data_IF_630906339470
#
_entry.id   IF_630906339470
#
_cell.length_a   1.000
_cell.length_b   1.000
_cell.length_c   1.000
_cell.angle_alpha   90.00
_cell.angle_beta   90.00
_cell.angle_gamma   90.00
#
_symmetry.space_group_name_H-M   'P 1'
#
loop_
_entity.id
_entity.type
_entity.pdbx_description
1 polymer ?
#
# COMPACT_ATOMS: atom_id res chain seq x y z
N UNK A 1 -21.52 -24.46 -35.25
CA UNK A 1 -20.27 -24.08 -33.73
C UNK A 1 -20.75 -22.73 -33.52
N UNK A 2 -21.60 -22.63 -32.40
CA UNK A 2 -21.30 -21.04 -31.85
C UNK A 2 -19.89 -20.88 -31.64
N UNK A 3 -19.23 -19.45 -31.50
CA UNK A 3 -18.30 -19.19 -31.82
C UNK A 3 -17.99 -19.21 -29.94
N UNK A 4 -16.45 -19.51 -29.59
CA UNK A 4 -16.24 -19.66 -27.89
C UNK A 4 -16.41 -18.24 -27.40
N UNK A 5 -17.48 -18.14 -26.15
CA UNK A 5 -17.62 -16.62 -25.73
C UNK A 5 -16.45 -16.71 -24.95
N UNK A 6 -15.63 -15.16 -25.27
CA UNK A 6 -14.91 -14.65 -24.13
C UNK A 6 -15.17 -14.81 -22.83
N UNK A 7 -14.41 -15.24 -22.12
CA UNK A 7 -14.99 -14.92 -20.21
C UNK A 7 -15.04 -14.09 -20.58
N UNK A 8 -16.62 -13.59 -19.68
CA UNK A 8 -16.84 -12.12 -19.23
C UNK A 8 -15.54 -11.40 -18.29
N UNK A 9 -14.98 -10.33 -18.16
CA UNK A 9 -14.01 -9.46 -17.65
C UNK A 9 -14.64 -9.15 -16.37
N UNK A 10 -14.03 -10.51 -15.15
CA UNK A 10 -14.60 -10.33 -13.58
C UNK A 10 -14.05 -8.72 -13.17
N UNK A 11 -15.07 -8.42 -12.76
CA UNK A 11 -15.00 -6.93 -11.80
C UNK A 11 -13.78 -7.28 -10.84
N UNK A 12 -12.49 -6.13 -10.31
CA UNK A 12 -11.76 -6.65 -9.57
C UNK A 12 -12.45 -6.87 -8.52
N UNK A 13 -11.91 -7.34 -7.08
CA UNK A 13 -12.36 -6.76 -5.42
C UNK A 13 -11.94 -5.74 -5.31
N UNK A 14 -12.77 -5.13 -4.51
CA UNK A 14 -12.22 -4.00 -3.63
C UNK A 14 -11.40 -3.95 -2.78
N UNK A 15 -10.30 -4.94 -2.64
CA UNK A 15 -9.37 -5.20 -2.01
C UNK A 15 -7.98 -5.24 -3.17
N UNK A 16 -8.15 -5.75 -4.54
CA UNK A 16 -7.77 -5.42 -5.85
C UNK A 16 -7.20 -4.54 -6.23
N UNK A 17 -8.79 -3.51 -5.87
CA UNK A 17 -8.70 -2.40 -6.37
C UNK A 17 -7.72 -1.03 -5.62
N UNK A 18 -7.91 -1.63 -4.29
CA UNK A 18 -7.07 -0.77 -3.32
C UNK A 18 -5.54 -1.13 -3.54
N UNK A 19 -5.43 -2.45 -3.72
CA UNK A 19 -3.95 -2.41 -3.94
C UNK A 19 -3.42 -1.83 -5.32
N UNK A 20 -4.37 -2.22 -6.29
CA UNK A 20 -3.90 -1.74 -7.37
C UNK A 20 -3.08 0.14 -7.42
N UNK A 21 -4.80 0.85 -6.43
CA UNK A 21 -4.64 2.11 -6.34
C UNK A 21 -3.45 2.67 -5.83
N UNK A 22 -2.74 1.69 -4.48
CA UNK A 22 -1.23 1.99 -3.71
C UNK A 22 -0.35 1.87 -5.24
N UNK A 23 -0.52 1.12 -5.57
CA UNK A 23 1.14 0.40 -6.77
C UNK A 23 1.23 1.37 -7.67
N UNK A 24 -0.01 1.91 -7.97
CA UNK A 24 0.10 3.49 -8.89
C UNK A 24 0.07 4.43 -8.05
N UNK A 25 -0.15 4.94 -7.23
CA UNK A 25 -0.43 6.39 -6.92
C UNK A 25 1.19 6.44 -5.84
N UNK A 26 1.55 5.54 -5.68
CA UNK A 26 2.71 5.34 -4.03
C UNK A 26 3.83 4.59 -4.70
N UNK A 27 4.27 3.65 -5.52
CA UNK A 27 5.06 2.84 -5.81
C UNK A 27 5.30 3.30 -7.28
N UNK A 28 4.48 3.42 -8.30
CA UNK A 28 5.06 3.93 -9.77
C UNK A 28 5.05 5.39 -10.03
N UNK A 29 4.89 5.98 -8.65
CA UNK A 29 5.04 7.08 -8.74
C UNK A 29 4.41 8.23 -10.37
N UNK A 30 4.96 9.41 -10.47
CA UNK A 30 4.91 9.86 -11.64
C UNK A 30 5.61 9.25 -12.41
N UNK A 31 4.58 9.68 -13.74
CA UNK A 31 5.35 9.07 -15.08
C UNK A 31 6.76 9.74 -15.14
N UNK A 32 6.47 10.86 -15.76
CA UNK A 32 7.91 11.59 -15.72
C UNK A 32 9.17 11.83 -14.12
N UNK A 33 9.14 10.79 -13.94
CA UNK A 33 10.16 10.44 -12.63
C UNK A 33 10.80 9.81 -13.41
N UNK A 34 12.31 9.91 -13.34
CA UNK A 34 13.06 9.36 -13.64
C UNK A 34 13.33 7.99 -12.77
N UNK A 35 13.22 6.81 -13.06
CA UNK A 35 13.40 5.71 -12.17
C UNK A 35 14.83 5.13 -12.12
N UNK A 36 15.55 5.08 -11.36
CA UNK A 36 16.41 4.64 -10.95
C UNK A 36 16.80 2.60 -10.84
N UNK A 37 17.87 1.87 -11.42
CA UNK A 37 17.72 1.20 -11.42
C UNK A 37 17.92 -0.07 -10.02
N UNK A 38 17.94 0.90 -9.28
CA UNK A 38 18.31 0.15 -8.23
C UNK A 38 16.49 0.09 -7.29
N UNK A 39 15.63 0.97 -7.63
CA UNK A 39 14.07 0.86 -6.99
C UNK A 39 13.65 -0.67 -7.06
N UNK A 40 13.78 -1.71 -8.12
CA UNK A 40 13.01 -2.98 -8.53
C UNK A 40 13.85 -4.00 -8.03
N UNK A 41 14.93 -3.62 -7.14
CA UNK A 41 16.23 -5.03 -6.73
C UNK A 41 15.44 -5.80 -5.80
N UNK A 42 14.36 -5.40 -5.20
CA UNK A 42 13.45 -6.46 -4.34
C UNK A 42 11.81 -6.23 -4.27
N UNK A 43 11.21 -7.38 -5.18
CA UNK A 43 10.03 -7.09 -4.64
C UNK A 43 9.34 -8.21 -3.85
N UNK A 44 10.20 -9.09 -3.06
CA UNK A 44 9.08 -10.24 -2.99
C UNK A 44 8.56 -9.79 -1.42
N UNK A 45 8.80 -8.35 -1.23
CA UNK A 45 7.98 -7.84 -0.04
C UNK A 45 6.91 -7.54 -0.10
N UNK A 46 6.15 -7.24 -1.46
CA UNK A 46 5.33 -7.03 -2.46
C UNK A 46 4.14 -8.05 -1.99
N UNK A 47 4.38 -9.22 -1.75
CA UNK A 47 3.60 -10.27 -1.83
C UNK A 47 3.42 -10.93 -0.56
N UNK A 48 4.01 -10.34 0.69
CA UNK A 48 3.70 -10.77 2.00
C UNK A 48 2.27 -10.27 2.22
N UNK A 49 1.52 -11.30 3.13
CA UNK A 49 0.20 -11.09 3.29
C UNK A 49 -0.62 -10.21 3.74
N UNK A 50 0.57 -9.57 4.44
CA UNK A 50 0.68 -8.25 5.94
C UNK A 50 0.59 -7.38 5.17
N UNK A 51 1.99 -6.81 3.94
CA UNK A 51 1.98 -6.09 3.64
C UNK A 51 0.52 -6.07 2.01
N UNK A 52 0.08 -6.97 1.62
CA UNK A 52 -1.22 -7.04 0.68
C UNK A 52 -2.18 -6.27 1.27
N UNK A 53 -3.24 -6.39 2.85
CA UNK A 53 -3.28 -6.21 3.45
C UNK A 53 -3.69 -4.82 3.99
N UNK A 54 -2.22 -4.05 4.29
CA UNK A 54 -2.04 -3.07 4.50
C UNK A 54 -1.81 -2.05 3.19
N UNK A 55 -1.43 -2.40 1.90
CA UNK A 55 -1.83 -1.50 1.23
C UNK A 55 -3.26 -1.90 0.52
N UNK A 56 -3.96 -2.75 0.44
CA UNK A 56 -5.26 -2.84 0.12
C UNK A 56 -6.25 -1.41 0.98
N UNK A 57 -5.53 -1.58 2.82
CA UNK A 57 -6.33 -0.39 3.29
C UNK A 57 -5.88 0.87 3.36
N UNK A 58 -4.56 0.92 3.16
CA UNK A 58 -4.09 2.56 2.39
C UNK A 58 -4.94 2.75 0.92
N UNK A 59 -4.96 1.94 0.33
CA UNK A 59 -5.59 1.95 -1.01
C UNK A 59 -6.91 2.34 -1.04
N UNK A 60 -7.40 1.72 -0.57
CA UNK A 60 -9.00 1.85 -0.34
C UNK A 60 -9.58 3.16 0.49
N UNK A 61 -8.37 3.54 1.62
CA UNK A 61 -8.77 4.77 2.25
C UNK A 61 -8.59 6.03 1.10
N UNK A 62 -7.60 5.90 0.45
CA UNK A 62 -7.55 7.27 -0.84
C UNK A 62 -8.46 6.79 -1.58
N UNK A 63 -8.78 6.28 -2.07
CA UNK A 63 -10.33 5.89 -2.75
C UNK A 63 -11.32 6.14 -2.36
N UNK A 64 -11.42 6.12 -1.32
CA UNK A 64 -13.01 6.55 -0.27
C UNK A 64 -12.89 7.98 -0.33
N UNK A 65 -11.92 8.44 -0.20
CA UNK A 65 -11.47 10.00 0.36
C UNK A 65 -11.64 10.88 -0.92
N UNK A 66 -10.97 10.12 -2.08
CA UNK A 66 -10.87 10.82 -3.64
C UNK A 66 -12.73 10.74 -4.30
N UNK A 67 -13.17 9.57 -3.76
CA UNK A 67 -14.82 9.26 -4.34
C UNK A 67 -16.22 9.45 -3.26
N UNK A 68 -15.48 9.98 -2.14
CA UNK A 68 -16.38 10.53 -1.01
C UNK A 68 -17.45 9.35 -1.00
N UNK A 69 -16.38 8.07 -1.07
CA UNK A 69 -17.64 6.63 -0.99
C UNK A 69 -17.30 6.06 0.52
N UNK A 70 -18.22 6.43 1.38
CA UNK A 70 -17.74 5.46 3.15
C UNK A 70 -17.64 4.51 3.34
N UNK A 71 -18.31 3.35 1.95
CA UNK A 71 -18.01 2.22 2.07
C UNK A 71 -16.73 1.72 1.89
N UNK A 72 -16.59 2.18 1.04
CA UNK A 72 -14.61 2.13 0.79
C UNK A 72 -13.94 2.04 2.07
N UNK A 73 -14.48 3.28 3.16
CA UNK A 73 -13.66 3.65 4.24
C UNK A 73 -14.08 2.37 4.87
N UNK A 74 -14.56 2.17 5.10
CA UNK A 74 -15.42 0.59 6.01
C UNK A 74 -14.59 -0.34 5.81
N UNK A 75 -14.64 -0.69 4.65
CA UNK A 75 -13.64 -1.84 3.96
C UNK A 75 -12.69 -1.81 4.47
N UNK A 76 -11.60 -0.32 4.07
CA UNK A 76 -10.48 0.22 4.25
C UNK A 76 -10.09 -0.59 5.86
N UNK A 77 -10.62 0.10 7.16
CA UNK A 77 -10.83 0.07 8.19
C UNK A 77 -10.75 -1.69 8.44
N UNK A 78 -11.38 -2.52 8.42
CA UNK A 78 -11.42 -3.76 8.00
C UNK A 78 -10.15 -4.36 8.11
N UNK A 79 -10.07 -4.08 6.22
CA UNK A 79 -8.18 -4.24 6.09
C UNK A 79 -7.10 -3.69 7.27
N UNK A 80 -6.99 -2.60 7.53
CA UNK A 80 -6.11 -2.39 8.19
C UNK A 80 -6.11 -3.20 9.81
N UNK A 81 -7.11 -3.50 10.20
CA UNK A 81 -7.29 -4.22 11.75
C UNK A 81 -6.80 -5.48 11.32
N UNK A 82 -7.15 -5.99 10.29
CA UNK A 82 -6.13 -7.28 9.76
C UNK A 82 -4.70 -7.74 9.69
N UNK A 83 -4.25 -5.82 8.89
CA UNK A 83 -2.96 -5.89 8.49
C UNK A 83 -2.30 -5.61 10.06
N UNK A 84 -2.86 -4.87 10.97
CA UNK A 84 -2.27 -4.43 12.48
C UNK A 84 -1.81 -6.20 13.06
N UNK A 85 -3.12 -6.87 13.23
CA UNK A 85 -2.91 -8.27 13.80
C UNK A 85 -1.67 -9.07 13.36
N UNK A 86 -1.70 -9.13 11.84
CA UNK A 86 -0.27 -9.82 11.13
C UNK A 86 0.73 -9.26 11.40
N UNK A 87 0.99 -7.66 11.48
CA UNK A 87 2.01 -7.09 11.74
C UNK A 87 2.63 -7.04 13.20
N UNK A 88 1.55 -7.49 14.13
CA UNK A 88 2.05 -7.75 15.67
C UNK A 88 2.46 -9.07 15.64
N UNK A 89 2.07 -10.01 15.41
CA UNK A 89 1.74 -11.69 15.07
C UNK A 89 3.83 -11.74 14.80
N UNK A 90 4.31 -10.90 13.66
CA UNK A 90 5.81 -11.13 12.71
C UNK A 90 6.44 -10.51 13.47
N UNK A 91 5.56 -9.48 14.47
CA UNK A 91 7.01 -8.84 15.65
C UNK A 91 7.10 -9.85 16.89
N UNK A 92 6.21 -10.47 17.35
CA UNK A 92 6.18 -11.40 18.35
C UNK A 92 6.50 -13.22 18.30
N UNK A 93 6.22 -13.53 16.66
CA UNK A 93 6.60 -14.99 16.86
C UNK A 93 7.72 -15.14 15.92
N UNK A 94 8.59 -13.91 15.22
CA UNK A 94 9.82 -14.19 14.52
C UNK A 94 10.96 -13.93 15.48
N UNK A 95 11.74 -14.94 15.20
CA UNK A 95 13.30 -15.17 15.98
C UNK A 95 14.25 -14.16 15.70
N UNK A 96 14.07 -13.69 13.98
CA UNK A 96 14.49 -13.51 13.06
C UNK A 96 13.70 -12.45 12.33
N UNK A 97 12.76 -11.47 12.37
CA UNK A 97 11.95 -10.82 11.93
C UNK A 97 12.29 -10.37 10.25
N UNK A 98 11.69 -10.85 9.60
CA UNK A 98 12.17 -10.17 8.34
C UNK A 98 11.88 -8.51 8.10
N UNK A 99 13.05 -7.78 8.16
CA UNK A 99 12.90 -6.45 8.99
C UNK A 99 11.97 -5.83 7.95
N UNK A 100 12.69 -5.69 6.68
CA UNK A 100 12.34 -5.18 5.53
C UNK A 100 10.61 -5.45 5.78
N UNK A 101 10.24 -6.39 5.47
CA UNK A 101 8.69 -6.71 5.80
C UNK A 101 7.75 -5.61 6.91
N UNK A 102 8.30 -6.14 8.23
CA UNK A 102 7.96 -5.40 8.90
C UNK A 102 7.74 -4.15 9.15
N UNK A 103 8.96 -3.45 8.72
CA UNK A 103 9.39 -1.81 8.61
C UNK A 103 8.27 -1.42 7.69
N UNK A 104 8.23 -2.15 6.39
CA UNK A 104 7.07 -1.41 5.35
C UNK A 104 5.88 -1.69 6.12
N UNK A 105 5.55 -2.49 6.27
CA UNK A 105 4.30 -2.66 6.87
C UNK A 105 3.73 -1.80 7.91
N UNK A 106 4.93 -1.07 8.96
CA UNK A 106 4.62 -0.19 10.07
C UNK A 106 4.35 0.82 9.37
N UNK A 107 5.87 1.46 8.51
CA UNK A 107 4.80 2.69 7.64
C UNK A 107 3.78 2.61 7.10
N UNK A 108 3.32 1.69 6.19
CA UNK A 108 1.90 1.74 5.86
C UNK A 108 0.89 1.92 6.25
N UNK A 109 1.05 1.71 7.83
CA UNK A 109 -0.24 1.57 8.73
C UNK A 109 -0.05 3.13 9.05
N UNK A 110 1.30 3.58 9.43
CA UNK A 110 0.87 4.82 9.66
C UNK A 110 0.33 5.96 9.05
N UNK A 111 0.81 5.73 7.46
CA UNK A 111 0.32 5.75 5.89
C UNK A 111 -1.40 5.73 6.06
N UNK A 112 -1.94 4.87 6.53
CA UNK A 112 -3.48 4.68 6.74
C UNK A 112 -3.75 5.49 7.97
N UNK A 113 -3.16 5.84 9.06
CA UNK A 113 -3.93 6.68 9.96
C UNK A 113 -3.73 8.23 9.39
N UNK A 114 -2.89 8.76 8.63
CA UNK A 114 -2.13 9.79 7.91
C UNK A 114 -3.81 10.18 7.12
N UNK A 115 -4.19 9.11 6.39
CA UNK A 115 -5.23 8.87 4.99
C UNK A 115 -6.81 9.40 5.61
N UNK A 116 -7.22 8.31 6.94
CA UNK A 116 -8.11 8.17 7.69
C UNK A 116 -8.30 9.85 7.84
N UNK A 117 -7.58 10.42 8.69
CA UNK A 117 -7.64 11.58 9.49
C UNK A 117 -7.58 12.69 8.20
N UNK A 118 -7.15 12.78 7.39
CA UNK A 118 -6.83 13.92 6.76
C UNK A 118 -7.50 13.52 5.46
N UNK A 119 -8.93 13.68 4.94
CA UNK A 119 -9.28 13.22 3.65
C UNK A 119 -8.35 13.88 2.25
N UNK A 120 -8.30 15.34 2.56
CA UNK A 120 -7.44 16.22 1.74
C UNK A 120 -6.06 16.05 1.22
N UNK A 121 -5.43 14.63 2.17
CA UNK A 121 -4.35 14.66 1.70
C UNK A 121 -4.08 13.30 1.03
N UNK A 122 -5.16 12.75 0.38
CA UNK A 122 -5.34 11.90 -0.96
C UNK A 122 -5.84 12.36 -1.92
N UNK A 123 -6.70 14.26 -2.12
CA UNK A 123 -6.41 14.34 -3.33
C UNK A 123 -5.19 15.79 -3.41
N UNK A 124 -4.37 16.18 -2.20
CA UNK A 124 -2.95 16.67 -2.85
C UNK A 124 -2.47 15.72 -3.50
N UNK A 125 -1.84 16.41 -4.87
CA UNK A 125 -0.60 16.70 -5.67
C UNK A 125 0.63 16.50 -5.10
N UNK A 126 0.24 17.28 -3.70
CA UNK A 126 1.25 18.00 -3.22
C UNK A 126 3.04 17.18 -3.32
N UNK A 127 3.66 17.43 -3.54
CA UNK A 127 5.21 16.84 -3.71
C UNK A 127 5.47 16.80 -2.47
N UNK A 128 4.94 17.36 -1.49
CA UNK A 128 5.48 17.14 0.00
C UNK A 128 5.18 16.04 0.88
N UNK A 129 4.12 15.34 0.11
CA UNK A 129 3.62 13.77 0.61
C UNK A 129 4.38 12.89 -0.20
N UNK A 130 4.78 12.80 -0.99
CA UNK A 130 6.06 12.27 -2.29
C UNK A 130 7.49 12.04 -1.33
N UNK A 131 7.67 12.85 -0.73
CA UNK A 131 8.83 13.78 0.15
C UNK A 131 8.69 13.02 1.52
N UNK A 132 8.06 13.57 1.61
CA UNK A 132 7.95 12.85 3.43
C UNK A 132 7.70 11.56 3.08
N UNK A 133 7.26 10.48 2.28
CA UNK A 133 7.50 9.02 2.01
C UNK A 133 8.77 8.86 1.72
N UNK A 134 9.00 9.28 0.47
CA UNK A 134 10.68 9.24 0.06
C UNK A 134 11.62 9.56 1.26
N UNK A 135 11.67 10.50 1.57
CA UNK A 135 12.33 10.70 2.97
C UNK A 135 12.77 9.36 4.24
N UNK A 136 11.32 8.85 4.08
CA UNK A 136 11.27 7.61 5.03
C UNK A 136 11.37 6.53 4.94
N UNK A 137 11.36 6.21 3.35
CA UNK A 137 11.54 5.04 2.98
C UNK A 137 13.26 5.16 2.75
N UNK A 138 13.70 6.08 2.38
CA UNK A 138 15.04 6.67 2.23
C UNK A 138 15.76 6.71 3.49
N UNK A 139 15.37 7.06 4.69
CA UNK A 139 15.79 6.63 5.97
C UNK A 139 15.49 4.82 6.63
N UNK A 140 14.69 4.14 6.42
CA UNK A 140 14.98 2.91 6.36
C UNK A 140 15.83 1.52 5.38
N UNK A 141 15.79 2.62 4.09
CA UNK A 141 16.33 1.67 3.14
C UNK A 141 18.22 1.60 3.80
N UNK A 142 18.93 3.00 4.15
CA UNK A 142 19.68 3.55 4.76
C UNK A 142 20.12 2.41 6.16
N UNK A 143 19.24 2.60 7.24
CA UNK A 143 18.92 1.69 8.18
C UNK A 143 19.68 0.18 7.73
N UNK A 144 19.13 -0.21 6.90
CA UNK A 144 19.18 -1.47 6.48
C UNK A 144 20.76 -2.15 5.76
N UNK A 145 21.14 -0.84 5.57
CA UNK A 145 22.89 -1.22 5.06
C UNK A 145 23.79 -1.19 5.97
N UNK A 146 23.55 -1.81 7.84
CA UNK A 146 24.68 -1.65 8.84
C UNK A 146 23.72 -3.13 9.21
#
# INVERSE_FOLDING_TARGET
VPPPRLPTPVDPSLEEQGVQFYINRYLIGHPDEPKTPGDLSSTEWLWDPAVQDVMAAVGLASLSNLRGDHNLMTTARQRYGMALKQTGRLIQTSVTPDFEVTMRSVVMLAMFEVCALTPEFSSSSSPMVSLIFFHFLLVLSLSSSH
#
